data_IF_023576849316
#
_entry.id   IF_023576849316
#
_cell.length_a   1.000
_cell.length_b   1.000
_cell.length_c   1.000
_cell.angle_alpha   90.00
_cell.angle_beta   90.00
_cell.angle_gamma   90.00
#
_symmetry.space_group_name_H-M   'P 1'
#
loop_
_entity.id
_entity.type
_entity.pdbx_description
1 polymer ?
#
# COMPACT_ATOMS: atom_id res chain seq x y z
N UNK A 1 13.52 -18.84 13.32
CA UNK A 1 11.49 -18.55 13.00
C UNK A 1 11.98 -16.88 12.45
N UNK A 2 11.16 -16.57 11.82
CA UNK A 2 11.03 -15.26 10.97
C UNK A 2 10.33 -14.24 11.86
N UNK A 3 10.28 -13.65 12.78
CA UNK A 3 9.00 -12.69 13.04
C UNK A 3 8.39 -12.45 11.81
N UNK A 4 7.59 -12.67 11.72
CA UNK A 4 6.28 -12.19 10.74
C UNK A 4 6.44 -10.70 11.24
N UNK A 5 6.66 -9.52 9.85
CA UNK A 5 6.12 -8.71 9.62
C UNK A 5 5.02 -7.85 10.24
N UNK A 6 4.54 -7.21 10.81
CA UNK A 6 3.28 -6.62 11.50
C UNK A 6 3.22 -5.82 10.34
N UNK A 7 1.06 -5.40 10.70
CA UNK A 7 0.82 -4.90 9.42
C UNK A 7 1.56 -3.05 8.71
N UNK A 8 1.87 -2.42 10.26
CA UNK A 8 2.47 -1.02 9.69
C UNK A 8 4.06 -1.08 9.59
N UNK A 9 4.80 -2.03 9.91
CA UNK A 9 5.98 -2.65 9.17
C UNK A 9 6.11 -2.89 7.36
N UNK A 10 4.95 -3.40 7.36
CA UNK A 10 4.62 -3.84 6.06
C UNK A 10 5.05 -2.50 5.30
N UNK A 11 3.74 -1.65 6.01
CA UNK A 11 2.99 -0.37 4.92
C UNK A 11 4.05 0.33 5.20
N UNK A 12 4.77 0.69 6.28
CA UNK A 12 6.18 1.57 6.20
C UNK A 12 7.00 1.05 5.56
N UNK A 13 7.58 -0.40 5.23
CA UNK A 13 8.68 -0.95 4.50
C UNK A 13 8.36 -0.67 3.05
N UNK A 14 6.79 -0.77 2.61
CA UNK A 14 6.55 -1.00 0.78
C UNK A 14 6.80 0.87 0.77
N UNK A 15 6.23 1.51 1.10
CA UNK A 15 6.43 3.11 1.51
C UNK A 15 7.92 3.53 1.23
N UNK A 16 9.11 2.88 2.03
CA UNK A 16 10.16 2.90 2.16
C UNK A 16 11.15 2.33 0.65
N UNK A 17 10.87 1.12 0.33
CA UNK A 17 11.11 0.50 -0.97
C UNK A 17 10.56 1.54 -2.22
N UNK A 18 9.60 1.98 -2.09
CA UNK A 18 8.95 3.00 -3.46
C UNK A 18 9.81 3.69 -3.17
N UNK A 19 10.61 4.31 -2.68
CA UNK A 19 11.82 5.65 -2.95
C UNK A 19 12.94 4.93 -3.57
N UNK A 20 13.06 3.77 -4.02
CA UNK A 20 14.52 3.15 -4.13
C UNK A 20 14.09 2.35 -5.26
N UNK A 21 12.94 2.35 -6.37
CA UNK A 21 12.64 1.81 -7.11
C UNK A 21 13.50 3.04 -8.59
N UNK A 22 13.84 2.44 -9.54
CA UNK A 22 14.37 2.75 -10.62
C UNK A 22 13.54 3.41 -11.76
N UNK A 23 12.18 3.06 -11.42
CA UNK A 23 10.91 3.53 -12.00
C UNK A 23 10.21 4.16 -11.14
N UNK A 24 9.49 5.10 -12.01
CA UNK A 24 8.05 6.37 -11.38
C UNK A 24 7.25 5.31 -10.99
N UNK A 25 6.34 5.11 -10.00
CA UNK A 25 5.06 4.85 -9.65
C UNK A 25 4.19 6.09 -9.62
N UNK A 26 3.17 6.24 -10.67
CA UNK A 26 2.31 7.15 -10.75
C UNK A 26 0.94 6.66 -9.79
N UNK A 27 0.18 7.40 -8.92
CA UNK A 27 -0.98 7.19 -8.24
C UNK A 27 -1.52 8.21 -8.21
N UNK A 28 -3.08 8.16 -8.50
CA UNK A 28 -3.82 9.11 -8.24
C UNK A 28 -5.34 8.73 -9.00
N UNK A 29 -6.43 9.53 -8.65
CA UNK A 29 -7.55 9.28 -9.19
C UNK A 29 -7.54 10.20 -11.26
N UNK A 30 -6.64 10.81 -11.55
CA UNK A 30 -6.35 11.40 -12.72
C UNK A 30 -5.44 10.68 -13.69
N UNK A 31 -4.60 9.05 -12.73
CA UNK A 31 -3.69 8.54 -13.60
C UNK A 31 -4.35 6.90 -13.54
N UNK A 32 -3.78 6.50 -15.16
CA UNK A 32 -3.84 4.69 -14.79
C UNK A 32 -2.87 4.27 -13.94
N UNK A 33 -4.04 3.39 -12.67
CA UNK A 33 -3.54 2.84 -11.58
C UNK A 33 -3.09 0.95 -11.51
N UNK A 34 -3.46 1.30 -12.16
CA UNK A 34 -3.33 -0.40 -13.07
C UNK A 34 -2.21 -0.97 -12.51
N UNK A 35 -1.09 -0.48 -12.88
CA UNK A 35 0.36 -0.87 -12.18
C UNK A 35 0.80 -0.87 -10.84
N UNK A 36 0.11 -0.54 -9.92
CA UNK A 36 -0.04 -0.44 -8.53
C UNK A 36 -0.03 -1.48 -7.78
N UNK A 37 -1.35 -2.10 -8.73
CA UNK A 37 -1.42 -3.38 -7.77
C UNK A 37 -0.40 -4.59 -8.16
N UNK A 38 0.21 -4.63 -9.29
CA UNK A 38 1.61 -5.38 -9.61
C UNK A 38 2.66 -4.83 -8.36
N UNK A 39 3.07 -3.82 -8.38
CA UNK A 39 3.73 -3.58 -7.47
C UNK A 39 3.43 -3.85 -6.16
N UNK A 40 2.60 -4.14 -5.41
CA UNK A 40 2.39 -4.11 -3.98
C UNK A 40 1.95 -5.81 -3.87
N UNK A 41 1.77 -6.58 -4.80
CA UNK A 41 2.19 -8.03 -4.96
C UNK A 41 3.30 -8.64 -4.98
N UNK A 42 4.49 -7.94 -6.08
CA UNK A 42 5.49 -7.74 -5.57
C UNK A 42 6.41 -7.68 -4.43
N UNK A 43 6.13 -6.56 -3.41
CA UNK A 43 6.41 -6.60 -2.10
C UNK A 43 5.75 -7.88 -1.72
N UNK A 44 4.29 -7.82 -1.28
CA UNK A 44 3.79 -9.40 -0.53
C UNK A 44 4.41 -10.65 -0.70
N UNK A 45 4.88 -10.75 -2.08
CA UNK A 45 6.03 -12.04 -2.57
C UNK A 45 6.97 -12.09 -2.06
N UNK A 46 7.67 -10.72 -1.98
CA UNK A 46 8.87 -10.61 -1.26
C UNK A 46 8.80 -10.82 0.15
N UNK A 47 8.04 -10.57 0.60
CA UNK A 47 8.09 -10.47 2.18
C UNK A 47 7.47 -11.53 2.61
N UNK A 48 6.96 -12.60 1.53
CA UNK A 48 5.76 -13.70 2.21
C UNK A 48 4.44 -13.25 2.73
N UNK A 49 3.74 -12.61 2.32
CA UNK A 49 2.57 -11.94 2.93
C UNK A 49 1.62 -12.99 2.60
N UNK A 50 0.75 -12.68 3.62
CA UNK A 50 -0.50 -13.47 3.24
C UNK A 50 -2.13 -12.58 2.11
N UNK A 51 -2.35 -13.17 1.33
CA UNK A 51 -2.90 -12.63 0.43
C UNK A 51 -4.37 -12.10 1.20
N UNK A 52 -4.74 -11.41 0.40
CA UNK A 52 -6.08 -10.09 1.05
C UNK A 52 -7.26 -11.14 1.00
N UNK A 53 -7.71 -10.99 1.90
CA UNK A 53 -9.05 -11.84 2.22
C UNK A 53 -10.06 -11.27 1.15
N UNK A 54 -11.32 -12.07 1.03
CA UNK A 54 -12.33 -11.21 0.99
C UNK A 54 -12.87 -10.22 1.27
N UNK A 55 -13.70 -9.29 0.85
CA UNK A 55 -14.34 -8.51 0.93
C UNK A 55 -13.30 -7.69 2.15
N UNK A 56 -11.83 -7.80 1.88
CA UNK A 56 -10.59 -6.94 2.85
C UNK A 56 -11.71 -5.03 2.74
N UNK A 57 -11.99 -4.54 1.64
CA UNK A 57 -11.90 -3.34 1.47
C UNK A 57 -12.98 -2.70 2.48
N UNK A 58 -14.40 -3.75 2.85
CA UNK A 58 -14.97 -3.51 3.90
C UNK A 58 -14.19 -2.98 5.38
N UNK A 59 -13.44 -3.35 4.87
CA UNK A 59 -12.59 -3.13 6.95
C UNK A 59 -11.66 -1.65 6.80
N UNK A 60 -11.96 -0.97 5.56
CA UNK A 60 -10.83 0.04 5.67
C UNK A 60 -11.33 1.20 5.86
N UNK A 61 -11.57 2.22 6.82
CA UNK A 61 -11.54 3.44 7.21
C UNK A 61 -10.29 4.47 6.54
N UNK A 62 -11.05 4.94 5.08
CA UNK A 62 -9.89 5.95 5.07
C UNK A 62 -10.31 7.62 5.56
N UNK A 63 -9.15 7.77 5.68
CA UNK A 63 -9.19 9.21 6.42
C UNK A 63 -10.10 10.25 5.65
N UNK A 64 -10.76 10.90 5.73
CA UNK A 64 -12.00 11.96 5.31
C UNK A 64 -10.54 13.11 4.41
N UNK A 65 -10.51 13.44 3.90
CA UNK A 65 -10.24 14.99 3.23
C UNK A 65 -10.56 15.67 4.27
N UNK A 66 -9.45 16.31 4.97
CA UNK A 66 -9.78 17.60 5.68
C UNK A 66 -10.93 18.49 5.18
N UNK A 67 -12.21 18.78 5.26
CA UNK A 67 -12.57 20.28 5.32
C UNK A 67 -11.90 20.96 6.02
N UNK A 68 -11.96 22.20 5.12
CA UNK A 68 -10.89 23.03 5.12
C UNK A 68 -11.80 24.17 6.61
N UNK A 69 -12.90 23.40 7.24
CA UNK A 69 -13.10 24.32 7.59
C UNK A 69 -13.13 24.83 9.58
N UNK A 70 -11.60 24.20 9.79
CA UNK A 70 -10.76 23.96 10.67
C UNK A 70 -9.46 24.86 10.50
N UNK A 71 -9.72 26.10 10.31
CA UNK A 71 -8.26 27.22 9.98
C UNK A 71 -9.11 28.63 10.60
#
# INVERSE_FOLDING_TARGET
MSDKISASEALFGFMGWLTTRDETLMIGAQHECSPVADVVKEFCDANSLEEPRDNWHHHFVHPKEKRDDLT
#
